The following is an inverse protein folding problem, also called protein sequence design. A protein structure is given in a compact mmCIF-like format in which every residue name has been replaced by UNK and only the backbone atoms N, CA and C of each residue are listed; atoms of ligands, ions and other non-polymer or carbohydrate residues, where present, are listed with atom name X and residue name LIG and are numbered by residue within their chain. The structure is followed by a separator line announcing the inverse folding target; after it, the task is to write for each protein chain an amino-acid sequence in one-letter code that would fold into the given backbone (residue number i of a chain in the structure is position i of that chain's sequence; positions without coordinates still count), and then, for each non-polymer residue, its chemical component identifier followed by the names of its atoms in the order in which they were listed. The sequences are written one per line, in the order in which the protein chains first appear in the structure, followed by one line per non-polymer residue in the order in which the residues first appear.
data_IF_327827859513
#
_entry.id   IF_327827859513
#
_cell.length_a   1.000
_cell.length_b   1.000
_cell.length_c   1.000
_cell.angle_alpha   90.00
_cell.angle_beta   90.00
_cell.angle_gamma   90.00
#
_symmetry.space_group_name_H-M   'P 1'
#
loop_
_entity.id
_entity.type
_entity.pdbx_description
1 polymer ?
#
# COMPACT_ATOMS: atom_id res chain seq x y z
N UNK A 1 0.59 -32.35 13.11
CA UNK A 1 0.60 -30.66 13.91
C UNK A 1 -0.02 -29.93 13.16
N UNK A 2 -1.01 -28.95 12.95
CA UNK A 2 -1.23 -27.71 12.40
C UNK A 2 -0.65 -26.44 12.27
N UNK A 3 -0.19 -26.67 10.85
CA UNK A 3 1.11 -25.56 10.72
C UNK A 3 1.05 -24.31 11.57
N UNK A 4 1.55 -23.60 11.81
CA UNK A 4 1.37 -22.37 12.79
C UNK A 4 1.36 -21.16 11.53
N UNK A 5 0.65 -20.54 11.87
CA UNK A 5 0.01 -19.33 10.94
C UNK A 5 0.20 -17.81 12.09
N UNK A 6 1.04 -16.81 11.25
CA UNK A 6 1.22 -15.62 12.32
C UNK A 6 0.99 -14.25 11.89
N UNK A 7 0.57 -13.32 11.82
CA UNK A 7 0.24 -12.35 11.30
C UNK A 7 1.40 -10.87 11.92
N UNK A 8 1.73 -10.81 11.31
CA UNK A 8 3.19 -9.42 11.89
C UNK A 8 2.94 -7.89 11.04
N UNK A 9 2.53 -6.91 11.73
CA UNK A 9 2.29 -5.88 11.26
C UNK A 9 3.41 -4.64 11.61
N UNK A 10 3.66 -4.39 10.63
CA UNK A 10 4.91 -3.53 10.78
C UNK A 10 4.27 -1.79 10.11
N UNK A 11 4.69 -0.58 10.32
CA UNK A 11 4.65 0.37 10.45
C UNK A 11 4.25 0.72 8.75
N UNK A 12 5.22 0.29 8.01
CA UNK A 12 4.28 0.66 6.51
C UNK A 12 5.49 0.05 5.74
N UNK A 13 5.05 -0.06 4.32
CA UNK A 13 5.75 -0.42 3.13
C UNK A 13 7.50 -0.73 3.63
N UNK A 14 7.95 0.62 3.71
CA UNK A 14 9.82 -0.02 3.87
C UNK A 14 10.00 -0.60 4.81
N UNK A 15 8.99 -0.07 5.95
CA UNK A 15 9.71 -1.21 6.97
C UNK A 15 9.22 -2.65 7.27
N UNK A 16 8.40 -2.65 6.55
CA UNK A 16 7.92 -4.43 6.06
C UNK A 16 9.28 -5.12 4.95
N UNK A 17 9.20 -4.22 4.58
CA UNK A 17 10.20 -4.27 3.64
C UNK A 17 11.89 -4.69 4.02
N UNK A 18 12.26 -3.71 4.67
CA UNK A 18 13.46 -4.21 5.38
C UNK A 18 12.96 -5.32 6.58
N UNK A 19 12.56 -5.48 7.34
CA UNK A 19 11.84 -6.54 8.24
C UNK A 19 12.12 -7.68 7.68
N UNK A 20 11.37 -7.59 6.41
CA UNK A 20 11.33 -9.19 5.66
C UNK A 20 12.36 -9.42 5.19
N UNK A 21 13.56 -8.79 4.77
CA UNK A 21 14.79 -8.79 4.04
C UNK A 21 15.30 -9.70 5.29
N UNK A 22 15.79 -8.90 6.23
CA UNK A 22 16.03 -9.45 6.88
C UNK A 22 16.19 -10.94 7.88
N UNK A 23 15.14 -11.41 7.26
CA UNK A 23 13.85 -12.18 8.04
C UNK A 23 14.58 -13.13 7.26
N UNK A 24 14.46 -13.30 5.68
CA UNK A 24 14.90 -13.90 4.67
C UNK A 24 16.07 -14.48 4.79
N UNK A 25 16.67 -13.71 5.28
CA UNK A 25 18.41 -14.03 5.50
C UNK A 25 18.77 -14.65 6.11
N UNK A 26 18.50 -14.55 7.33
CA UNK A 26 18.32 -15.19 8.94
C UNK A 26 17.52 -16.72 8.55
N UNK A 27 16.16 -16.59 7.86
CA UNK A 27 15.85 -18.02 7.66
C UNK A 27 16.27 -18.97 6.69
N UNK A 28 17.42 -18.18 5.52
CA UNK A 28 18.08 -18.79 4.61
C UNK A 28 19.24 -19.07 5.55
N UNK A 29 19.82 -18.32 6.42
CA UNK A 29 21.10 -18.77 7.19
C UNK A 29 20.96 -20.16 7.96
N UNK A 30 19.82 -19.93 8.71
CA UNK A 30 19.59 -21.26 9.69
C UNK A 30 18.88 -22.41 8.66
N UNK A 31 18.41 -22.11 8.07
CA UNK A 31 17.90 -23.41 6.98
C UNK A 31 19.37 -24.19 6.44
N UNK A 32 20.44 -23.29 6.42
CA UNK A 32 21.66 -23.32 5.48
C UNK A 32 22.36 -24.29 6.58
N UNK A 33 22.66 -24.20 7.87
CA UNK A 33 23.09 -24.96 8.99
C UNK A 33 22.35 -26.40 8.95
N UNK A 34 21.08 -26.63 8.89
CA UNK A 34 20.08 -27.28 8.98
C UNK A 34 20.02 -28.35 7.72
N UNK A 35 20.02 -27.97 6.53
CA UNK A 35 20.05 -28.65 5.58
C UNK A 35 20.51 -27.93 3.85
N UNK A 36 21.16 -28.69 3.22
CA UNK A 36 21.76 -28.32 2.15
C UNK A 36 21.07 -29.08 0.54
N UNK A 37 20.95 -28.46 -0.50
CA UNK A 37 20.90 -27.31 -0.69
C UNK A 37 19.71 -26.55 0.38
N UNK A 38 19.27 -25.48 0.06
CA UNK A 38 18.13 -24.50 0.46
C UNK A 38 17.71 -23.76 -0.87
N UNK A 39 16.59 -23.97 -0.81
CA UNK A 39 15.52 -23.37 -1.79
C UNK A 39 14.29 -22.69 -1.60
N UNK A 40 14.78 -21.54 -2.27
CA UNK A 40 13.95 -20.27 -1.82
C UNK A 40 12.92 -19.88 -3.06
N UNK A 41 11.91 -19.30 -3.23
CA UNK A 41 10.75 -19.49 -4.38
C UNK A 41 10.56 -17.57 -3.92
N UNK A 42 11.00 -16.88 -5.02
CA UNK A 42 10.60 -15.57 -4.57
C UNK A 42 9.42 -14.87 -5.79
N UNK A 43 9.02 -14.08 -5.04
CA UNK A 43 8.12 -12.49 -6.08
C UNK A 43 8.16 -12.22 -6.70
N UNK A 44 7.70 -11.53 -8.12
CA UNK A 44 7.66 -10.31 -8.05
C UNK A 44 6.98 -9.32 -7.63
N UNK A 45 6.40 -7.59 -8.34
CA UNK A 45 5.23 -6.87 -7.46
C UNK A 45 6.45 -5.95 -6.82
N UNK A 46 5.68 -4.61 -6.63
CA UNK A 46 6.62 -3.45 -5.87
C UNK A 46 6.91 -3.86 -4.61
N UNK A 47 6.51 -4.72 -3.72
CA UNK A 47 6.89 -4.86 -2.13
C UNK A 47 7.79 -6.20 -2.10
N UNK A 48 7.82 -7.16 -2.86
CA UNK A 48 8.19 -8.19 -3.17
C UNK A 48 10.33 -7.86 -3.85
N UNK A 49 9.95 -7.18 -4.84
CA UNK A 49 11.15 -6.72 -5.42
C UNK A 49 11.85 -5.22 -4.33
N UNK A 50 10.89 -4.72 -3.80
CA UNK A 50 11.82 -3.79 -2.66
C UNK A 50 12.86 -4.86 -1.32
N UNK A 51 11.73 -6.19 -1.08
CA UNK A 51 12.50 -7.02 -0.06
C UNK A 51 14.04 -7.29 -0.77
N UNK A 52 14.34 -7.65 -1.86
CA UNK A 52 15.33 -8.14 -2.59
C UNK A 52 16.10 -6.60 -2.30
N UNK A 53 16.03 -5.88 -2.76
CA UNK A 53 16.73 -4.19 -2.81
C UNK A 53 17.59 -4.16 -1.08
N UNK A 54 16.38 -4.45 -0.66
CA UNK A 54 16.75 -4.15 1.10
C UNK A 54 17.40 -5.94 1.39
N UNK A 55 17.42 -6.53 0.97
CA UNK A 55 18.35 -7.64 1.00
C UNK A 55 20.11 -7.34 0.59
N UNK A 56 20.03 -6.96 -0.28
CA UNK A 56 21.14 -6.59 -1.42
C UNK A 56 21.94 -5.03 -0.46
N UNK A 57 21.33 -4.46 0.50
CA UNK A 57 21.89 -3.50 1.44
C UNK A 57 22.60 -4.36 2.51
N UNK A 58 21.89 -5.30 3.03
CA UNK A 58 21.57 -5.89 4.77
C UNK A 58 23.19 -6.76 4.52
N UNK A 59 23.82 -6.02 5.65
CA UNK A 59 24.85 -6.97 5.60
C UNK A 59 24.48 -8.52 6.45
N UNK A 60 23.43 -9.30 6.70
CA UNK A 60 23.16 -10.28 6.91
C UNK A 60 23.20 -11.56 6.10
N UNK A 61 23.61 -10.57 4.74
CA UNK A 61 23.71 -11.02 3.35
C UNK A 61 25.61 -12.30 3.27
N UNK A 62 26.04 -11.60 4.21
CA UNK A 62 27.08 -12.07 4.37
C UNK A 62 27.33 -13.68 5.09
N UNK A 63 26.05 -14.04 5.79
CA UNK A 63 26.51 -15.15 6.44
C UNK A 63 25.09 -16.05 5.44
N UNK A 64 24.94 -15.72 4.45
CA UNK A 64 24.33 -16.52 3.22
C UNK A 64 25.27 -17.65 2.36
N UNK A 65 25.44 -18.63 2.32
CA UNK A 65 26.48 -19.70 1.27
C UNK A 65 25.53 -19.37 -0.04
N UNK A 66 25.96 -18.72 -0.58
CA UNK A 66 25.69 -18.68 -2.34
C UNK A 66 25.76 -19.95 -2.92
N UNK A 67 26.53 -20.58 -2.82
CA UNK A 67 26.72 -21.77 -3.57
C UNK A 67 25.62 -23.07 -2.85
N UNK A 68 25.13 -22.66 -2.12
CA UNK A 68 23.98 -23.82 -1.39
C UNK A 68 22.62 -23.55 -1.63
N UNK A 69 22.32 -21.91 -2.38
CA UNK A 69 21.13 -21.40 -2.10
C UNK A 69 20.90 -21.56 -3.33
N UNK A 70 19.16 -22.02 -3.57
CA UNK A 70 18.63 -22.53 -5.25
C UNK A 70 18.00 -21.45 -4.88
N UNK A 71 17.32 -20.13 -6.23
CA UNK A 71 16.35 -19.02 -6.28
C UNK A 71 15.45 -19.64 -7.61
N UNK A 72 14.28 -19.60 -7.32
CA UNK A 72 12.99 -19.86 -8.11
C UNK A 72 11.90 -18.95 -8.04
N UNK A 73 11.56 -18.71 -9.09
CA UNK A 73 10.25 -17.78 -9.00
C UNK A 73 8.77 -18.27 -9.16
N UNK A 74 8.07 -17.59 -7.95
CA UNK A 74 6.69 -18.18 -7.73
C UNK A 74 5.86 -18.18 -9.09
N UNK A 75 6.03 -17.32 -10.04
CA UNK A 75 5.08 -16.87 -11.32
C UNK A 75 6.20 -15.62 -12.15
N UNK A 76 5.87 -15.67 -13.56
CA UNK A 76 6.62 -14.72 -14.24
C UNK A 76 5.64 -14.74 -15.45
N UNK A 77 5.71 -13.62 -15.93
CA UNK A 77 5.11 -12.83 -17.28
C UNK A 77 6.03 -13.35 -18.29
N UNK A 78 4.97 -14.00 -19.70
CA UNK A 78 5.52 -14.90 -20.55
C UNK A 78 5.76 -13.86 -21.39
N UNK A 79 6.43 -13.19 -21.50
CA UNK A 79 7.35 -11.83 -22.64
C UNK A 79 8.18 -12.35 -22.90
N UNK A 80 9.12 -11.12 -23.93
CA UNK A 80 10.57 -11.99 -24.73
C UNK A 80 11.75 -11.50 -22.98
N UNK A 81 12.62 -12.29 -22.89
CA UNK A 81 13.83 -11.96 -22.57
C UNK A 81 14.27 -10.27 -22.98
N UNK A 82 14.59 -10.15 -21.38
CA UNK A 82 14.96 -8.35 -21.42
C UNK A 82 14.16 -7.53 -21.17
N UNK A 83 12.63 -8.10 -21.21
CA UNK A 83 11.62 -7.26 -21.59
C UNK A 83 11.55 -6.52 -19.88
N UNK A 84 10.72 -5.15 -19.64
CA UNK A 84 10.56 -4.57 -18.05
C UNK A 84 9.53 -5.21 -17.38
N UNK A 85 8.41 -6.05 -17.93
CA UNK A 85 7.39 -6.54 -17.33
C UNK A 85 7.93 -8.27 -16.27
N UNK A 86 9.32 -8.37 -16.93
CA UNK A 86 10.02 -9.71 -16.59
C UNK A 86 10.01 -9.47 -15.04
N UNK A 87 9.19 -10.48 -13.72
CA UNK A 87 9.69 -10.62 -12.58
C UNK A 87 11.55 -11.37 -12.59
N UNK A 88 11.79 -11.72 -13.37
CA UNK A 88 13.57 -11.90 -13.14
C UNK A 88 14.28 -10.58 -13.66
N UNK A 89 14.41 -9.93 -14.66
CA UNK A 89 15.06 -9.18 -14.97
C UNK A 89 14.51 -7.90 -13.68
N UNK A 90 13.56 -7.65 -13.04
CA UNK A 90 13.46 -6.76 -11.82
C UNK A 90 14.50 -7.49 -10.68
N UNK A 91 14.17 -8.72 -10.39
CA UNK A 91 15.28 -9.41 -9.28
C UNK A 91 16.72 -9.21 -9.38
N UNK A 92 17.29 -9.55 -10.93
CA UNK A 92 18.37 -9.33 -11.21
C UNK A 92 19.01 -8.04 -11.16
N UNK A 93 18.18 -6.98 -11.20
CA UNK A 93 18.41 -5.87 -10.93
C UNK A 93 18.44 -5.27 -10.09
N UNK A 94 17.75 -5.79 -8.75
CA UNK A 94 17.54 -5.85 -7.10
C UNK A 94 18.10 -6.15 -6.74
N UNK A 95 19.26 -7.54 -6.71
CA UNK A 95 19.82 -8.15 -5.88
C UNK A 95 20.65 -9.41 -6.65
N UNK A 96 20.22 -10.01 -7.43
CA UNK A 96 20.79 -11.25 -8.13
C UNK A 96 21.91 -10.79 -8.99
N UNK A 97 22.01 -9.83 -9.85
CA UNK A 97 23.20 -9.25 -10.37
C UNK A 97 24.48 -8.82 -9.85
N UNK A 98 24.34 -8.46 -8.56
CA UNK A 98 25.13 -8.09 -7.27
C UNK A 98 25.70 -9.47 -6.86
N UNK A 99 25.41 -10.39 -6.82
CA UNK A 99 25.61 -11.75 -6.25
C UNK A 99 26.77 -12.63 -6.99
N UNK A 100 27.74 -13.32 -6.67
CA UNK A 100 28.46 -14.18 -6.94
C UNK A 100 27.64 -16.00 -6.63
N UNK A 101 26.40 -15.84 -7.00
CA UNK A 101 25.35 -17.01 -6.90
C UNK A 101 25.68 -17.74 -7.99
N UNK A 102 26.11 -18.64 -8.03
CA UNK A 102 26.24 -20.27 -9.10
C UNK A 102 24.99 -19.59 -10.27
N UNK A 103 25.68 -20.16 -11.55
CA UNK A 103 24.36 -19.80 -12.32
C UNK A 103 23.43 -21.06 -12.40
N UNK A 104 23.64 -22.17 -12.31
CA UNK A 104 22.95 -23.63 -11.95
C UNK A 104 22.06 -23.27 -10.98
N UNK A 105 22.06 -22.20 -10.22
CA UNK A 105 21.19 -22.27 -8.90
C UNK A 105 19.94 -21.07 -9.21
N UNK A 106 19.73 -20.09 -10.32
CA UNK A 106 19.12 -19.68 -10.57
C UNK A 106 18.37 -20.22 -11.44
N UNK A 107 17.13 -20.65 -11.31
CA UNK A 107 16.34 -21.29 -12.15
C UNK A 107 15.10 -20.50 -12.52
N UNK A 108 15.01 -19.64 -13.61
CA UNK A 108 14.38 -18.90 -14.28
C UNK A 108 13.07 -19.53 -14.95
N UNK A 109 11.90 -18.82 -15.05
CA UNK A 109 11.32 -19.38 -15.66
C UNK A 109 11.06 -19.30 -17.16
N UNK A 110 10.92 -19.96 -18.19
CA UNK A 110 11.12 -19.73 -19.65
C UNK A 110 10.35 -18.51 -19.89
N UNK A 111 11.25 -17.51 -21.17
CA UNK A 111 10.59 -16.11 -21.72
C UNK A 111 10.40 -16.64 -23.04
N UNK A 112 9.25 -15.82 -23.55
CA UNK A 112 8.59 -15.96 -24.69
C UNK A 112 9.29 -16.71 -26.25
N UNK A 113 10.37 -15.98 -25.83
CA UNK A 113 11.48 -16.35 -26.96
C UNK A 113 11.73 -17.78 -26.87
N UNK A 114 11.40 -18.37 -25.85
CA UNK A 114 11.58 -20.10 -25.39
C UNK A 114 10.78 -20.59 -25.86
N UNK A 115 9.46 -20.75 -25.46
CA UNK A 115 7.83 -21.22 -25.21
C UNK A 115 7.26 -19.79 -25.35
N UNK A 116 6.28 -19.87 -26.49
CA UNK A 116 5.41 -18.63 -26.80
C UNK A 116 4.29 -19.51 -25.94
N UNK A 117 4.01 -20.59 -25.78
CA UNK A 117 2.49 -21.57 -25.31
C UNK A 117 2.94 -21.12 -23.91
N UNK A 118 2.38 -20.73 -22.82
CA UNK A 118 1.66 -20.85 -21.39
C UNK A 118 1.74 -22.42 -20.93
N UNK A 119 1.56 -23.39 -21.44
CA UNK A 119 1.33 -24.45 -21.22
C UNK A 119 2.42 -25.56 -21.53
N UNK A 120 3.56 -25.03 -22.58
CA UNK A 120 4.52 -25.68 -22.74
C UNK A 120 5.92 -25.00 -21.97
N UNK A 121 5.90 -24.00 -21.88
CA UNK A 121 6.74 -23.13 -21.04
C UNK A 121 6.44 -23.46 -19.34
N UNK A 122 5.27 -23.87 -18.98
CA UNK A 122 4.87 -24.40 -17.51
C UNK A 122 6.01 -25.80 -17.43
N UNK A 123 5.67 -26.40 -18.41
CA UNK A 123 5.95 -27.96 -18.76
C UNK A 123 7.43 -28.11 -18.76
N UNK A 124 8.24 -27.18 -19.25
CA UNK A 124 9.66 -27.06 -19.42
C UNK A 124 9.93 -26.79 -17.76
N UNK A 125 9.40 -25.14 -16.69
CA UNK A 125 9.47 -25.29 -15.75
C UNK A 125 8.81 -26.48 -14.52
N UNK A 126 8.16 -27.17 -14.84
CA UNK A 126 7.68 -28.06 -14.40
C UNK A 126 8.86 -29.40 -14.16
N UNK A 127 9.66 -29.77 -15.35
CA UNK A 127 10.43 -30.56 -15.54
C UNK A 127 11.66 -30.70 -14.74
N UNK A 128 11.77 -29.22 -14.83
CA UNK A 128 13.09 -28.59 -13.92
C UNK A 128 13.14 -28.92 -12.14
N UNK A 129 11.90 -28.25 -11.59
CA UNK A 129 11.39 -28.16 -10.26
C UNK A 129 11.14 -30.12 -10.10
N UNK A 130 11.00 -30.93 -11.13
CA UNK A 130 10.96 -32.45 -10.83
C UNK A 130 12.22 -33.07 -10.36
N UNK A 131 12.95 -32.37 -11.15
CA UNK A 131 14.68 -32.49 -11.26
C UNK A 131 15.58 -32.65 -9.92
N UNK A 132 14.62 -31.40 -8.72
CA UNK A 132 15.37 -31.55 -7.33
C UNK A 132 14.02 -32.02 -6.62
N UNK A 133 13.05 -32.70 -6.89
CA UNK A 133 12.01 -33.22 -5.99
C UNK A 133 12.79 -34.63 -4.92
N UNK A 134 12.49 -34.25 -4.23
CA UNK A 134 13.17 -35.08 -2.83
C UNK A 134 12.75 -36.73 -3.40
N UNK A 135 13.53 -38.02 -3.11
CA UNK A 135 12.71 -39.07 -3.72
C UNK A 135 11.81 -39.62 -2.76
N UNK A 136 10.77 -39.91 -3.29
CA UNK A 136 9.27 -40.86 -2.83
C UNK A 136 8.55 -39.14 -2.54
N UNK A 137 8.95 -38.02 -2.68
CA UNK A 137 7.97 -37.11 -2.46
C UNK A 137 6.32 -36.89 -3.71
N UNK A 138 5.40 -36.97 -3.11
CA UNK A 138 4.47 -36.83 -3.77
C UNK A 138 3.97 -35.27 -5.02
N UNK A 139 4.76 -34.46 -3.94
CA UNK A 139 4.95 -32.87 -5.09
C UNK A 139 6.16 -33.34 -5.77
N UNK A 140 6.17 -32.88 -6.90
CA UNK A 140 6.87 -32.95 -8.19
C UNK A 140 8.20 -31.70 -8.20
N UNK A 141 8.14 -31.09 -6.56
CA UNK A 141 9.28 -29.75 -6.84
C UNK A 141 10.26 -29.81 -5.59
N UNK A 142 10.87 -29.10 -5.64
CA UNK A 142 11.88 -29.20 -4.54
C UNK A 142 10.62 -28.96 -2.65
N UNK A 143 11.54 -29.41 -1.88
CA UNK A 143 10.96 -28.45 -0.90
C UNK A 143 11.65 -27.38 -0.57
N UNK A 144 10.76 -26.35 -0.86
CA UNK A 144 10.85 -24.79 -0.65
C UNK A 144 11.29 -24.83 0.97
N UNK A 145 12.05 -24.46 0.97
CA UNK A 145 12.42 -23.80 2.68
C UNK A 145 11.70 -22.63 3.01
N UNK A 146 11.90 -21.41 2.07
CA UNK A 146 10.90 -20.14 2.11
C UNK A 146 10.13 -20.03 0.35
N UNK A 147 8.94 -19.59 0.67
CA UNK A 147 8.01 -19.03 -0.65
C UNK A 147 7.53 -18.09 -0.37
N UNK A 148 7.95 -16.74 -1.03
CA UNK A 148 7.66 -15.36 -1.02
C UNK A 148 6.12 -15.20 -1.88
N UNK A 149 5.42 -14.71 -1.40
CA UNK A 149 4.18 -14.39 -2.36
C UNK A 149 3.80 -13.06 -1.98
N UNK A 150 3.67 -11.80 -3.49
CA UNK A 150 2.88 -10.58 -3.13
C UNK A 150 0.89 -11.14 -3.28
N UNK A 151 0.42 -10.20 -3.03
CA UNK A 151 -1.27 -10.24 -3.09
C UNK A 151 -1.61 -9.03 -3.86
N UNK A 152 -2.01 -9.38 -4.85
CA UNK A 152 -3.40 -8.40 -5.48
C UNK A 152 -4.49 -7.77 -4.64
N UNK A 153 -4.77 -6.95 -5.17
CA UNK A 153 -5.71 -5.98 -4.39
C UNK A 153 -7.46 -6.60 -4.37
N UNK A 154 -7.23 -7.90 -5.52
CA UNK A 154 -8.03 -8.63 -5.92
C UNK A 154 -8.09 -10.51 -4.73
N UNK A 155 -6.96 -9.95 -4.15
CA UNK A 155 -6.59 -11.55 -3.38
C UNK A 155 -5.74 -12.75 -4.02
N UNK A 156 -5.65 -11.96 -5.53
CA UNK A 156 -4.64 -13.30 -6.50
C UNK A 156 -3.26 -13.51 -5.33
N UNK A 157 -2.60 -14.53 -5.66
CA UNK A 157 -1.63 -14.72 -5.10
C UNK A 157 -0.49 -15.18 -6.73
N UNK A 158 0.68 -15.24 -6.73
CA UNK A 158 1.33 -15.59 -8.06
C UNK A 158 0.61 -15.25 -9.16
N UNK A 159 0.36 -16.04 -9.90
CA UNK A 159 -0.60 -15.91 -10.98
C UNK A 159 -2.28 -16.53 -10.94
N UNK A 160 -2.54 -16.80 -9.65
CA UNK A 160 -3.69 -17.45 -9.89
C UNK A 160 -4.67 -16.29 -8.99
N UNK A 161 -5.60 -16.76 -10.10
CA UNK A 161 -6.37 -14.93 -10.10
C UNK A 161 -8.02 -15.75 -9.36
N UNK A 162 -9.00 -15.02 -8.74
CA UNK A 162 -10.45 -15.18 -8.40
C UNK A 162 -10.95 -15.57 -10.05
N UNK A 163 -11.93 -16.86 -9.60
CA UNK A 163 -12.93 -17.12 -10.47
C UNK A 163 -12.23 -18.00 -12.23
N UNK A 164 -10.89 -18.07 -11.90
CA UNK A 164 -10.47 -19.03 -12.84
C UNK A 164 -10.25 -20.69 -12.69
N UNK A 165 -10.57 -21.08 -11.67
CA UNK A 165 -10.49 -21.78 -11.23
C UNK A 165 -9.36 -22.90 -11.40
N UNK A 166 -8.02 -21.93 -11.33
CA UNK A 166 -7.03 -22.47 -11.32
C UNK A 166 -6.48 -22.88 -9.93
N UNK A 167 -7.02 -22.49 -8.83
CA UNK A 167 -6.64 -22.69 -7.57
C UNK A 167 -7.17 -23.94 -7.66
N UNK A 168 -7.99 -25.40 -7.87
CA UNK A 168 -8.69 -26.11 -7.59
C UNK A 168 -7.54 -26.94 -8.56
N UNK A 169 -6.34 -26.66 -9.30
CA UNK A 169 -5.28 -27.75 -9.71
C UNK A 169 -4.29 -28.15 -9.01
N UNK A 170 -4.77 -29.47 -8.59
CA UNK A 170 -4.05 -29.95 -7.62
C UNK A 170 -2.86 -31.53 -8.15
N UNK A 171 -2.96 -31.38 -9.62
CA UNK A 171 -2.36 -32.45 -10.47
C UNK A 171 -1.19 -31.80 -10.85
N UNK A 172 -0.78 -30.68 -10.66
CA UNK A 172 0.66 -29.96 -11.34
C UNK A 172 1.55 -29.24 -10.74
N UNK A 173 2.37 -29.02 -10.82
CA UNK A 173 3.51 -28.28 -9.87
C UNK A 173 3.22 -26.59 -10.71
N UNK A 174 3.13 -26.51 -12.24
CA UNK A 174 3.12 -25.23 -12.64
C UNK A 174 2.10 -25.38 -13.77
N UNK A 175 1.90 -23.90 -14.01
CA UNK A 175 0.49 -24.16 -14.90
C UNK A 175 0.49 -22.87 -15.68
N UNK A 176 0.26 -22.72 -17.21
CA UNK A 176 0.35 -21.57 -17.91
C UNK A 176 -0.96 -20.83 -17.49
N UNK A 177 -0.70 -19.61 -18.06
CA UNK A 177 -1.95 -18.85 -17.62
C UNK A 177 -1.91 -17.80 -18.65
N UNK A 178 -3.10 -18.56 -19.71
CA UNK A 178 -3.06 -17.58 -20.89
C UNK A 178 -3.99 -16.59 -20.64
N UNK A 179 -4.65 -15.98 -19.75
CA UNK A 179 -5.76 -14.77 -19.77
C UNK A 179 -5.73 -14.50 -18.73
N UNK A 180 -4.56 -13.87 -18.18
CA UNK A 180 -4.72 -12.85 -17.10
C UNK A 180 -5.50 -12.15 -17.18
N UNK A 181 -6.62 -11.58 -16.27
CA UNK A 181 -7.23 -10.37 -15.93
C UNK A 181 -6.23 -9.08 -16.16
N UNK A 182 -5.18 -8.99 -15.90
CA UNK A 182 -4.33 -8.11 -15.73
C UNK A 182 -3.04 -8.18 -16.69
N UNK A 183 -2.46 -7.16 -17.60
CA UNK A 183 -1.20 -7.09 -18.16
C UNK A 183 -0.53 -7.21 -17.88
N UNK A 184 0.98 -8.40 -18.52
CA UNK A 184 0.40 -8.69 -19.41
C UNK A 184 -0.51 -9.86 -19.57
N UNK A 185 -1.32 -10.63 -20.48
CA UNK A 185 -2.27 -11.60 -19.77
C UNK A 185 -1.43 -12.99 -20.11
N UNK A 186 -0.50 -12.88 -20.72
CA UNK A 186 0.30 -14.56 -20.93
C UNK A 186 1.34 -14.89 -19.65
N UNK A 187 0.86 -15.74 -19.03
CA UNK A 187 1.81 -16.10 -17.42
C UNK A 187 2.49 -17.59 -16.81
N UNK A 188 3.22 -17.60 -16.15
CA UNK A 188 3.28 -18.64 -15.72
C UNK A 188 3.26 -19.05 -14.15
N UNK A 189 2.57 -19.60 -13.64
CA UNK A 189 2.67 -19.93 -11.88
C UNK A 189 2.75 -21.30 -11.57
N UNK A 190 3.62 -20.86 -10.31
CA UNK A 190 3.14 -22.36 -9.52
C UNK A 190 1.81 -22.79 -8.93
N UNK A 191 1.62 -23.68 -8.90
CA UNK A 191 0.06 -24.14 -8.88
C UNK A 191 0.07 -24.43 -7.30
N UNK A 192 -0.98 -24.53 -6.62
CA UNK A 192 -1.43 -24.70 -5.13
C UNK A 192 -0.25 -26.14 -4.59
N UNK A 193 -0.42 -27.00 -5.32
CA UNK A 193 0.57 -28.08 -4.57
C UNK A 193 1.93 -27.56 -4.23
N UNK A 194 2.74 -26.95 -5.34
CA UNK A 194 3.90 -26.55 -5.33
C UNK A 194 4.15 -25.63 -4.34
N UNK A 195 3.17 -24.46 -4.24
CA UNK A 195 2.92 -23.30 -2.82
C UNK A 195 3.13 -24.06 -1.84
N UNK A 196 2.28 -24.83 -1.71
CA UNK A 196 2.06 -25.38 -0.34
C UNK A 196 3.03 -26.15 0.54
N UNK A 197 3.91 -26.79 -0.73
CA UNK A 197 4.76 -27.68 -0.55
C UNK A 197 5.62 -27.10 0.91
N UNK A 198 6.02 -25.87 0.65
CA UNK A 198 7.22 -25.38 1.29
C UNK A 198 6.78 -25.37 2.56
N UNK A 199 8.12 -25.38 3.57
CA UNK A 199 8.35 -25.13 4.79
C UNK A 199 8.16 -23.79 5.39
N UNK A 200 8.12 -22.54 4.91
CA UNK A 200 7.72 -21.64 5.57
C UNK A 200 6.82 -21.04 3.86
N UNK A 201 5.46 -20.48 4.17
CA UNK A 201 4.92 -19.57 2.66
C UNK A 201 4.90 -18.08 3.73
N UNK A 202 5.64 -16.95 2.69
CA UNK A 202 5.08 -15.52 3.13
C UNK A 202 4.27 -14.68 2.45
N UNK A 203 3.41 -14.14 2.83
CA UNK A 203 2.85 -13.15 2.24
C UNK A 203 2.78 -12.11 2.17
N UNK A 204 3.83 -11.36 1.72
CA UNK A 204 4.22 -9.76 1.73
C UNK A 204 2.51 -9.01 1.11
N UNK A 205 2.51 -8.04 2.38
CA UNK A 205 1.12 -7.44 1.32
C UNK A 205 1.45 -5.69 2.35
N UNK A 206 1.27 -4.67 1.41
CA UNK A 206 1.42 -3.14 1.97
C UNK A 206 0.96 -2.56 0.88
N UNK A 207 -0.13 -1.41 1.80
CA UNK A 207 -0.95 -0.64 1.26
C UNK A 207 -2.63 -0.86 1.23
N UNK A 208 -3.58 0.31 1.52
CA UNK A 208 -4.92 0.31 1.92
C UNK A 208 -5.77 -0.37 0.66
N UNK A 209 -5.68 -0.48 -0.39
CA UNK A 209 -6.17 -1.56 -1.04
C UNK A 209 -6.06 -2.77 -1.21
N UNK A 210 -5.38 -3.36 -0.24
CA UNK A 210 -5.16 -4.74 0.19
C UNK A 210 -5.81 -5.08 1.41
N UNK A 211 -6.60 -4.31 2.26
CA UNK A 211 -6.62 -4.38 3.41
C UNK A 211 -8.22 -5.51 3.94
N UNK A 212 -9.10 -5.43 2.74
CA UNK A 212 -9.92 -6.22 2.14
C UNK A 212 -10.03 -7.60 2.15
N UNK A 213 -9.19 -7.81 1.26
CA UNK A 213 -8.83 -9.16 0.99
C UNK A 213 -8.00 -9.93 1.94
N UNK A 214 -7.09 -9.13 2.34
CA UNK A 214 -6.08 -9.68 3.81
C UNK A 214 -7.13 -10.25 4.55
N UNK A 215 -7.76 -9.45 4.79
CA UNK A 215 -8.91 -9.81 6.19
C UNK A 215 -9.88 -11.59 5.92
N UNK A 216 -10.49 -10.66 4.25
CA UNK A 216 -11.07 -11.96 4.03
C UNK A 216 -10.01 -13.78 4.24
N UNK A 217 -8.80 -13.35 3.61
CA UNK A 217 -7.77 -14.61 3.02
C UNK A 217 -7.31 -15.20 4.56
N UNK A 218 -7.69 -14.11 5.66
CA UNK A 218 -7.38 -14.99 7.19
C UNK A 218 -8.45 -15.15 7.75
N UNK A 219 -9.90 -15.20 7.48
CA UNK A 219 -10.99 -15.77 7.79
C UNK A 219 -11.57 -16.59 7.07
N UNK A 220 -10.56 -17.02 6.47
CA UNK A 220 -10.80 -18.53 5.59
C UNK A 220 -11.77 -18.47 4.63
N UNK A 221 -12.01 -17.31 3.72
CA UNK A 221 -12.97 -17.49 2.43
C UNK A 221 -12.64 -17.81 1.21
N UNK A 222 -13.14 -18.76 0.70
CA UNK A 222 -13.26 -19.62 -0.59
C UNK A 222 -11.76 -19.35 -1.39
N UNK A 223 -10.72 -20.21 -1.75
CA UNK A 223 -9.95 -20.00 -2.43
C UNK A 223 -9.97 -19.46 -4.13
N UNK A 224 -11.40 -19.83 -4.52
CA UNK A 224 -11.64 -19.04 -5.83
C UNK A 224 -12.13 -17.87 -5.71
N UNK A 225 -12.70 -17.14 -4.89
CA UNK A 225 -12.66 -16.18 -4.45
C UNK A 225 -11.53 -15.12 -4.32
N UNK A 226 -10.52 -15.57 -3.18
CA UNK A 226 -9.79 -15.47 -2.76
C UNK A 226 -8.45 -16.55 -2.20
N UNK A 227 -7.82 -16.38 -3.47
CA UNK A 227 -6.75 -16.89 -3.58
C UNK A 227 -5.37 -17.39 -2.99
N UNK A 228 -5.26 -16.04 -2.20
CA UNK A 228 -4.31 -16.10 -1.03
C UNK A 228 -4.67 -16.74 0.21
N UNK A 229 -5.58 -17.08 0.17
CA UNK A 229 -6.54 -18.01 1.09
C UNK A 229 -5.82 -19.62 1.33
N UNK A 230 -5.25 -19.83 0.21
CA UNK A 230 -4.80 -20.94 -0.11
C UNK A 230 -3.05 -21.26 0.38
N UNK A 231 -2.73 -19.73 0.46
CA UNK A 231 -1.25 -19.76 1.31
C UNK A 231 -1.23 -20.24 2.66
N UNK A 232 -0.79 -21.62 2.38
CA UNK A 232 0.04 -22.36 3.49
C UNK A 232 1.45 -22.98 3.64
N UNK A 233 2.15 -22.95 4.36
CA UNK A 233 3.04 -23.74 4.66
C UNK A 233 2.95 -24.87 5.52
N UNK A 234 4.04 -25.78 5.26
CA UNK A 234 3.74 -27.26 6.32
C UNK A 234 4.34 -26.71 7.79
N UNK A 235 5.17 -26.36 7.83
CA UNK A 235 5.54 -25.42 9.30
C UNK A 235 5.42 -24.03 9.99
N UNK A 236 5.20 -23.50 8.73
CA UNK A 236 4.93 -22.05 8.93
C UNK A 236 3.73 -20.98 7.99
N UNK A 237 3.07 -20.24 8.26
CA UNK A 237 2.57 -19.23 7.35
C UNK A 237 2.63 -17.71 7.80
N UNK A 238 3.27 -17.16 7.43
CA UNK A 238 3.51 -16.00 7.88
C UNK A 238 2.62 -14.70 6.94
N UNK A 239 1.85 -13.94 7.21
CA UNK A 239 1.67 -12.63 6.65
C UNK A 239 2.22 -11.32 7.54
N UNK A 240 3.32 -10.80 6.18
CA UNK A 240 4.16 -9.84 6.57
C UNK A 240 2.86 -8.45 6.11
N UNK A 241 2.54 -7.75 6.67
CA UNK A 241 1.82 -6.69 6.17
C UNK A 241 1.85 -5.78 6.95
N UNK A 242 1.81 -4.45 6.09
CA UNK A 242 1.71 -3.16 6.69
C UNK A 242 0.58 -2.23 7.55
N UNK A 243 0.73 -1.56 8.26
CA UNK A 243 -0.50 -1.21 8.94
C UNK A 243 -1.54 -0.89 8.40
N UNK A 244 -1.48 -0.46 6.94
CA UNK A 244 -2.60 -0.14 5.93
C UNK A 244 -3.15 -1.33 5.48
N UNK A 245 -2.26 -2.83 5.17
CA UNK A 245 -2.99 -3.81 4.54
C UNK A 245 -3.68 -4.38 5.57
N UNK A 246 -3.02 -3.94 6.40
CA UNK A 246 -3.48 -4.86 8.26
C UNK A 246 -4.96 -4.07 8.76
N UNK A 247 -5.63 -3.19 7.42
CA UNK A 247 -6.60 -2.57 8.51
C UNK A 247 -6.42 -1.45 9.30
N UNK A 248 -5.38 -1.48 9.62
CA UNK A 248 -4.32 -0.48 11.01
C UNK A 248 -3.55 0.34 10.20
N UNK A 249 -4.10 0.68 8.83
CA UNK A 249 -2.97 2.12 7.95
C UNK A 249 -3.28 3.85 8.99
N UNK A 250 -2.66 4.15 8.83
CA UNK A 250 -2.46 5.88 9.57
C UNK A 250 -4.18 5.85 9.21
N UNK A 251 -4.79 5.54 10.02
CA UNK A 251 -6.30 6.52 10.23
C UNK A 251 -6.56 7.71 9.21
N UNK A 252 -7.03 7.68 8.28
CA UNK A 252 -6.82 8.40 6.97
C UNK A 252 -6.26 10.09 7.58
N UNK A 253 -5.34 10.51 7.48
CA UNK A 253 -4.49 11.45 8.80
C UNK A 253 -6.41 12.93 9.01
N UNK A 254 -6.49 12.19 9.87
CA UNK A 254 -7.72 12.73 10.53
C UNK A 254 -7.47 14.19 10.73
N UNK A 255 -6.44 14.54 10.71
CA UNK A 255 -5.81 16.20 10.06
C UNK A 255 -5.03 16.08 9.74
N UNK A 256 -5.31 17.25 8.15
CA UNK A 256 -4.90 17.17 7.30
C UNK A 256 -4.61 18.77 7.53
N UNK A 257 -3.43 19.30 6.98
CA UNK A 257 -3.04 20.82 6.84
C UNK A 257 -2.07 21.13 5.92
N UNK A 258 -2.11 22.06 5.33
CA UNK A 258 -1.21 23.29 4.17
C UNK A 258 -0.57 23.98 4.97
N UNK A 259 0.70 24.84 4.35
CA UNK A 259 0.89 26.17 4.94
C UNK A 259 1.68 26.46 3.83
N UNK A 260 1.70 27.90 3.71
CA UNK A 260 2.35 28.86 2.87
C UNK A 260 2.64 29.98 3.45
N UNK A 261 4.24 30.66 3.39
CA UNK A 261 4.55 31.93 3.33
C UNK A 261 3.79 32.88 2.25
N UNK A 262 2.94 34.28 3.10
CA UNK A 262 2.19 34.82 2.04
C UNK A 262 2.71 36.05 2.73
N UNK A 263 3.06 37.40 1.60
CA UNK A 263 3.46 38.61 1.72
C UNK A 263 2.84 39.70 2.01
N UNK A 264 1.86 39.39 3.12
CA UNK A 264 0.80 40.05 4.20
C UNK A 264 1.81 39.98 5.40
N UNK A 265 1.17 41.27 6.12
CA UNK A 265 0.89 41.09 7.23
C UNK A 265 0.07 40.33 8.30
N UNK A 266 0.20 39.53 8.96
CA UNK A 266 -0.90 38.12 9.79
C UNK A 266 -2.50 39.34 9.77
N UNK A 267 -2.33 40.88 10.15
CA UNK A 267 -3.66 41.46 10.96
C UNK A 267 -4.76 41.34 9.23
N UNK A 268 -3.90 42.12 8.28
CA UNK A 268 -4.55 41.78 7.33
C UNK A 268 -5.38 40.60 6.62
N UNK A 269 -4.23 39.54 6.73
CA UNK A 269 -4.74 37.83 6.32
C UNK A 269 -5.77 37.68 7.55
N UNK A 270 -5.89 38.19 8.35
CA UNK A 270 -7.22 37.59 9.59
C UNK A 270 -8.41 38.39 9.30
N UNK A 271 -8.11 39.54 8.98
CA UNK A 271 -9.23 40.28 8.21
C UNK A 271 -10.01 39.64 7.11
N UNK A 272 -9.45 39.45 6.31
CA UNK A 272 -10.24 38.68 5.50
C UNK A 272 -10.32 37.07 5.80
N UNK A 273 -10.17 36.17 6.59
CA UNK A 273 -10.71 35.11 7.38
C UNK A 273 -11.68 35.31 8.23
N UNK A 274 -11.86 36.45 8.99
CA UNK A 274 -12.52 36.28 10.31
C UNK A 274 -14.11 37.18 9.34
N UNK A 275 -14.10 37.88 8.16
CA UNK A 275 -15.15 38.32 8.09
C UNK A 275 -15.93 37.04 6.75
N UNK A 276 -17.06 36.25 7.42
CA UNK A 276 -17.54 35.24 6.49
C UNK A 276 -18.24 35.75 5.18
N UNK A 277 -18.42 37.09 5.07
CA UNK A 277 -18.38 37.39 3.72
C UNK A 277 -17.77 37.57 2.60
N UNK A 278 -16.83 37.85 2.87
CA UNK A 278 -15.04 37.33 2.17
C UNK A 278 -14.79 35.98 1.40
N UNK A 279 -15.33 35.49 2.54
CA UNK A 279 -14.89 33.53 2.33
C UNK A 279 -14.94 32.62 0.55
N UNK A 280 -16.20 33.39 0.49
CA UNK A 280 -16.25 32.77 -1.10
C UNK A 280 -14.79 32.71 -1.91
N UNK A 281 -14.21 34.15 -1.64
CA UNK A 281 -13.82 34.80 -2.53
C UNK A 281 -12.01 33.86 -2.57
N UNK A 282 -11.95 32.88 -1.35
CA UNK A 282 -10.67 32.32 -1.12
C UNK A 282 -10.85 30.75 -0.67
N UNK A 283 -12.53 30.54 -0.76
CA UNK A 283 -12.98 29.19 -0.68
C UNK A 283 -12.01 28.34 -1.81
N UNK A 284 -10.76 27.61 -1.71
CA UNK A 284 -10.47 26.18 -2.79
C UNK A 284 -11.63 25.09 -2.83
N UNK A 285 -12.15 24.96 -1.78
CA UNK A 285 -13.21 23.82 -2.12
C UNK A 285 -14.15 23.68 -2.77
N UNK A 286 -14.58 24.91 -3.35
CA UNK A 286 -15.68 25.44 -4.57
C UNK A 286 -16.70 25.07 -3.83
N UNK A 287 -17.16 25.11 -2.55
CA UNK A 287 -18.37 24.61 -1.87
C UNK A 287 -19.25 25.76 -1.29
N UNK A 288 -18.88 27.12 -0.83
CA UNK A 288 -19.75 27.83 -0.80
C UNK A 288 -19.71 28.54 -1.52
N UNK A 289 -21.04 29.13 -1.65
CA UNK A 289 -21.86 30.48 -2.89
C UNK A 289 -21.67 31.53 -2.04
N UNK A 290 -21.99 32.10 -0.88
CA UNK A 290 -22.21 33.24 -0.43
C UNK A 290 -22.36 32.95 1.62
N UNK A 291 -22.22 34.16 1.95
CA UNK A 291 -22.45 34.36 3.53
C UNK A 291 -22.95 35.86 3.54
N UNK A 292 -23.80 35.98 4.27
CA UNK A 292 -24.22 37.71 4.26
C UNK A 292 -23.34 38.07 5.17
N UNK A 293 -23.28 39.90 4.84
CA UNK A 293 -22.13 40.88 5.33
C UNK A 293 -22.78 40.97 6.92
N UNK A 294 -21.89 41.33 7.77
CA UNK A 294 -22.35 41.62 9.27
C UNK A 294 -21.98 40.78 9.79
N UNK A 295 -21.22 39.61 9.92
CA UNK A 295 -21.18 38.38 10.32
C UNK A 295 -19.68 37.98 10.52
N UNK A 296 -19.08 39.02 10.77
CA UNK A 296 -17.28 38.66 11.51
C UNK A 296 -17.09 38.72 12.65
N UNK A 297 -16.49 37.80 12.89
CA UNK A 297 -16.08 36.85 13.93
C UNK A 297 -15.54 37.49 14.97
N UNK A 298 -15.89 37.72 16.03
CA UNK A 298 -15.17 38.67 17.21
C UNK A 298 -14.94 37.18 18.45
N UNK A 299 -15.02 36.73 18.87
CA UNK A 299 -15.05 35.40 19.64
C UNK A 299 -15.33 34.11 19.93
N UNK A 300 -14.87 33.46 20.39
CA UNK A 300 -15.01 31.88 20.90
C UNK A 300 -16.34 31.90 20.80
N UNK A 301 -17.81 31.09 20.65
CA UNK A 301 -19.09 30.97 20.74
C UNK A 301 -19.54 31.77 19.69
N UNK A 302 -19.34 32.51 18.58
CA UNK A 302 -19.74 33.26 17.92
C UNK A 302 -20.20 32.58 16.71
N UNK A 303 -21.34 32.51 15.99
CA UNK A 303 -22.06 31.35 14.89
C UNK A 303 -22.27 32.65 13.61
N UNK A 304 -21.70 32.23 12.56
CA UNK A 304 -21.92 33.03 11.62
C UNK A 304 -22.39 31.48 10.02
N UNK A 305 -23.22 32.14 9.51
CA UNK A 305 -24.23 31.21 8.41
C UNK A 305 -23.49 31.61 7.46
N UNK A 306 -23.21 30.33 6.48
CA UNK A 306 -22.85 30.13 5.20
C UNK A 306 -23.85 29.41 3.74
N UNK A 307 -24.35 29.86 2.96
CA UNK A 307 -24.91 28.74 1.91
C UNK A 307 -23.99 28.41 1.03
N UNK A 308 -23.93 27.09 0.64
CA UNK A 308 -23.21 25.86 0.06
C UNK A 308 -23.48 26.26 -1.17
N UNK A 309 -22.60 25.72 -2.51
CA UNK A 309 -22.91 25.59 -3.74
C UNK A 309 -24.36 25.64 -4.13
N UNK A 310 -24.94 24.10 -3.39
CA UNK A 310 -26.22 23.37 -3.75
C UNK A 310 -27.42 24.16 -3.26
N UNK A 311 -27.27 25.11 -1.95
CA UNK A 311 -28.79 25.88 -1.55
C UNK A 311 -28.52 25.38 -0.32
N UNK A 312 -27.70 24.55 0.39
CA UNK A 312 -28.05 23.90 1.77
C UNK A 312 -26.72 24.89 2.62
N UNK A 313 -27.93 25.69 3.74
CA UNK A 313 -27.40 26.58 4.57
C UNK A 313 -26.43 25.81 5.85
N UNK A 314 -25.25 26.63 6.10
CA UNK A 314 -24.53 25.50 7.20
C UNK A 314 -24.67 26.64 8.51
N UNK A 315 -24.40 25.94 9.68
CA UNK A 315 -23.79 27.61 10.49
C UNK A 315 -22.67 26.72 10.98
N UNK A 316 -21.95 27.70 10.94
CA UNK A 316 -19.96 28.06 11.57
C UNK A 316 -20.17 28.17 13.17
N UNK A 317 -19.73 27.23 14.30
CA UNK A 317 -19.70 27.52 15.17
C UNK A 317 -17.93 27.66 15.55
N UNK A 318 -18.20 28.97 16.42
CA UNK A 318 -16.46 29.26 16.21
C UNK A 318 -16.03 28.58 17.85
N UNK A 319 -15.18 27.89 17.38
CA UNK A 319 -14.13 27.05 18.68
C UNK A 319 -12.81 27.64 19.58
N UNK A 320 -12.04 28.56 18.58
CA UNK A 320 -11.36 29.52 19.12
C UNK A 320 -11.00 30.37 18.11
N UNK A 321 -10.40 31.58 18.76
CA UNK A 321 -10.79 32.81 18.35
C UNK A 321 -9.30 33.15 19.45
N UNK A 322 -8.05 33.78 18.33
CA UNK A 322 -7.02 35.10 18.75
C UNK A 322 -7.39 35.73 17.47
N UNK A 323 -7.91 36.66 18.15
CA UNK A 323 -7.36 38.22 17.03
C UNK A 323 -6.29 38.40 16.66
N UNK A 324 -6.24 37.72 15.32
CA UNK A 324 -4.90 37.94 14.67
C UNK A 324 -4.10 36.63 14.31
N UNK A 325 -3.65 35.84 15.57
CA UNK A 325 -3.18 34.28 15.66
C UNK A 325 -3.64 33.42 15.07
N UNK A 326 -4.89 33.00 15.62
CA UNK A 326 -5.40 32.02 15.23
C UNK A 326 -7.12 32.17 15.34
N UNK A 327 -8.46 31.23 14.45
CA UNK A 327 -9.71 31.24 14.32
C UNK A 327 -9.69 29.51 13.89
N UNK A 328 -10.32 29.11 14.64
CA UNK A 328 -11.25 27.65 14.07
C UNK A 328 -12.85 27.73 14.31
N UNK A 329 -13.75 27.13 13.32
CA UNK A 329 -14.68 26.63 13.47
C UNK A 329 -15.02 25.76 13.25
N UNK A 330 -16.17 24.89 13.93
CA UNK A 330 -16.81 23.94 13.59
C UNK A 330 -18.60 24.19 12.79
N UNK A 331 -18.58 23.08 11.25
CA UNK A 331 -19.93 23.50 10.82
C UNK A 331 -20.68 22.39 10.94
N UNK A 332 -22.33 23.11 11.13
CA UNK A 332 -23.40 22.21 11.18
C UNK A 332 -24.55 21.80 10.42
N UNK A 333 -25.51 21.67 10.01
CA UNK A 333 -26.82 21.94 9.95
C UNK A 333 -27.40 22.62 11.00
N UNK A 334 -28.22 23.38 10.22
CA UNK A 334 -29.03 24.53 11.19
C UNK A 334 -30.03 23.79 12.11
N UNK A 335 -29.36 23.83 13.37
CA UNK A 335 -30.46 23.52 14.32
C UNK A 335 -29.82 21.86 14.66
N UNK A 336 -29.13 21.39 14.71
CA UNK A 336 -28.18 19.98 14.56
C UNK A 336 -26.49 20.22 15.10
N UNK A 337 -27.04 18.39 15.58
CA UNK A 337 -25.45 18.56 16.21
C UNK A 337 -24.03 18.90 15.70
N UNK A 338 -22.93 19.13 15.69
CA UNK A 338 -21.98 19.17 15.22
C UNK A 338 -21.61 17.81 14.95
N UNK A 339 -21.06 17.47 13.39
CA UNK A 339 -20.96 16.25 12.99
C UNK A 339 -19.56 16.02 13.67
N UNK A 340 -18.55 16.66 13.74
CA UNK A 340 -17.14 16.57 14.38
C UNK A 340 -16.14 16.48 13.03
N UNK A 341 -16.75 17.90 11.91
CA UNK A 341 -15.19 18.71 11.22
C UNK A 341 -15.20 19.80 12.29
N UNK A 342 -14.08 20.25 12.25
CA UNK A 342 -12.93 21.26 12.29
C UNK A 342 -12.60 22.13 11.29
N UNK A 343 -12.23 23.55 11.12
CA UNK A 343 -11.82 23.73 10.19
C UNK A 343 -10.73 25.46 11.06
N UNK A 344 -9.63 24.91 10.83
CA UNK A 344 -8.61 26.31 11.77
C UNK A 344 -7.57 26.69 10.74
N UNK A 345 -7.26 28.18 10.98
CA UNK A 345 -6.53 28.57 10.56
C UNK A 345 -5.09 29.30 11.38
N UNK A 346 -4.14 29.25 11.15
CA UNK A 346 -3.33 29.83 12.34
C UNK A 346 -2.40 31.19 11.10
N UNK A 347 -1.60 31.82 11.55
CA UNK A 347 -1.35 32.83 11.40
C UNK A 347 0.24 33.06 12.16
N UNK A 348 1.12 32.98 11.81
CA UNK A 348 2.46 32.72 12.18
C UNK A 348 3.12 34.42 11.91
N UNK A 349 3.24 35.55 12.10
CA UNK A 349 4.50 36.61 11.87
C UNK A 349 5.85 36.23 10.98
N UNK A 350 6.50 36.25 10.35
CA UNK A 350 7.39 35.53 10.07
C UNK A 350 8.35 37.41 10.38
N UNK A 351 7.65 38.17 9.26
CA UNK A 351 8.62 39.75 9.86
C UNK A 351 7.38 40.62 9.62
N UNK A 352 7.18 41.89 9.07
CA UNK A 352 6.49 42.92 9.52
C UNK A 352 5.48 43.15 7.83
N UNK A 353 6.28 42.04 7.38
CA UNK A 353 5.36 42.55 5.22
C UNK A 353 4.82 40.53 5.28
N UNK A 354 5.22 39.71 5.89
CA UNK A 354 5.44 38.04 5.87
C UNK A 354 4.99 37.51 6.60
N UNK A 355 3.53 36.55 6.83
CA UNK A 355 3.21 36.04 7.52
C UNK A 355 3.14 34.40 6.97
N UNK A 356 3.46 33.23 7.63
CA UNK A 356 2.93 31.76 7.62
C UNK A 356 1.99 31.65 7.89
N UNK A 357 0.95 31.22 6.99
CA UNK A 357 -0.56 30.69 7.16
C UNK A 357 -0.71 29.27 6.80
N UNK A 358 -1.18 28.76 8.05
CA UNK A 358 -1.51 27.21 8.20
C UNK A 358 -3.30 27.49 8.13
N UNK A 359 -3.25 26.20 7.31
CA UNK A 359 -5.24 26.30 6.84
C UNK A 359 -4.80 24.35 7.43
N UNK A 360 -5.53 24.29 8.64
CA UNK A 360 -5.93 23.06 8.91
C UNK A 360 -7.03 22.58 8.89
N UNK A 361 -7.72 21.22 8.58
CA UNK A 361 -8.74 20.48 8.27
C UNK A 361 -8.49 19.20 9.34
N UNK A 362 -9.90 19.54 10.56
CA UNK A 362 -9.53 17.99 11.46
C UNK A 362 -11.19 17.69 11.53
N UNK A 363 -10.87 16.50 11.10
CA UNK A 363 -11.98 15.41 10.92
C UNK A 363 -11.83 14.17 11.98
N UNK A 364 -11.06 14.47 12.91
CA UNK A 364 -10.93 13.47 13.89
C UNK A 364 -11.85 13.20 14.95
N UNK A 365 -12.92 14.20 15.31
CA UNK A 365 -14.36 13.98 15.80
C UNK A 365 -15.38 13.71 15.44
N UNK A 366 -15.38 13.16 13.92
CA UNK A 366 -16.36 12.97 13.19
C UNK A 366 -16.77 11.14 12.79
N UNK A 367 -18.15 10.72 13.70
CA UNK A 367 -18.47 9.32 14.11
C UNK A 367 -19.66 9.21 13.08
N UNK A 368 -19.92 9.81 11.72
CA UNK A 368 -21.03 9.52 10.87
C UNK A 368 -20.57 9.10 9.87
N UNK A 369 -20.47 7.36 10.06
CA UNK A 369 -19.84 6.77 9.24
C UNK A 369 -20.42 7.62 7.27
N UNK A 370 -21.43 7.90 7.21
CA UNK A 370 -22.01 8.26 6.19
C UNK A 370 -20.97 9.61 5.03
N UNK A 371 -20.39 10.47 6.61
CA UNK A 371 -19.37 11.21 5.81
C UNK A 371 -18.01 11.73 5.57
N UNK A 372 -17.87 9.70 6.18
CA UNK A 372 -16.46 9.45 6.25
C UNK A 372 -15.58 9.45 4.84
N UNK A 373 -16.76 9.28 3.65
CA UNK A 373 -15.87 9.37 1.89
C UNK A 373 -15.66 10.78 1.13
N UNK A 374 -16.68 11.52 1.75
CA UNK A 374 -16.06 13.17 1.53
C UNK A 374 -15.40 13.87 2.35
N UNK A 375 -14.96 13.26 3.86
CA UNK A 375 -14.20 14.20 4.24
C UNK A 375 -12.78 13.80 4.26
N UNK A 376 -12.84 12.49 3.57
CA UNK A 376 -11.46 12.05 2.97
C UNK A 376 -11.09 12.72 1.67
N UNK A 377 -12.09 13.25 0.81
CA UNK A 377 -11.93 13.99 -0.24
C UNK A 377 -11.05 15.64 0.08
N UNK A 378 -11.38 15.38 1.00
CA UNK A 378 -10.42 17.00 1.60
C UNK A 378 -9.02 16.84 1.45
N UNK A 379 -8.22 17.28 0.81
CA UNK A 379 -6.89 17.04 0.92
C UNK A 379 -5.78 17.99 1.30
N UNK A 380 -4.95 18.17 1.23
CA UNK A 380 -3.89 19.08 1.82
C UNK A 380 -3.43 20.05 0.65
N UNK A 381 -3.83 19.74 -0.73
CA UNK A 381 -3.75 20.64 -1.68
C UNK A 381 -5.47 21.72 -2.25
N UNK A 382 -6.07 20.71 -1.96
CA UNK A 382 -7.35 21.76 -1.44
C UNK A 382 -7.00 22.64 -0.26
N UNK A 383 -6.52 22.73 0.85
CA UNK A 383 -6.11 23.49 1.65
C UNK A 383 -5.18 24.26 1.18
N UNK A 384 -4.14 23.94 0.45
CA UNK A 384 -3.37 24.90 -0.30
C UNK A 384 -3.95 25.60 -1.60
N UNK A 385 -4.82 25.31 -1.61
CA UNK A 385 -5.43 26.40 -3.08
C UNK A 385 -6.50 27.23 -2.40
N UNK A 386 -7.05 27.34 -0.98
CA UNK A 386 -7.70 28.26 -0.57
C UNK A 386 -6.87 29.34 0.35
N UNK A 387 -5.45 28.86 0.70
CA UNK A 387 -4.49 29.94 0.81
C UNK A 387 -3.87 30.24 -0.42
N UNK A 388 -3.85 29.77 -1.08
CA UNK A 388 -3.34 30.59 -2.83
C UNK A 388 -4.33 31.67 -3.17
N UNK A 389 -5.63 31.21 -3.29
CA UNK A 389 -6.54 32.21 -3.19
C UNK A 389 -7.02 33.42 -2.37
N UNK A 390 -6.45 33.30 -1.12
CA UNK A 390 -6.33 34.06 0.14
C UNK A 390 -5.43 35.10 -0.43
N UNK A 391 -3.93 34.54 -0.99
CA UNK A 391 -2.87 35.21 -1.03
C UNK A 391 -2.86 36.25 -2.16
N UNK A 392 -3.63 35.75 -3.19
CA UNK A 392 -4.27 36.80 -4.37
C UNK A 392 -4.51 37.80 -4.31
N UNK A 393 -5.99 37.80 -2.96
CA UNK A 393 -6.19 38.60 -2.73
C UNK A 393 -5.35 39.92 -1.96
N UNK A 394 -3.86 39.55 -1.52
CA UNK A 394 -3.33 40.85 -1.15
C UNK A 394 -2.08 40.80 -1.64
N UNK A 395 -1.52 39.83 -2.18
CA UNK A 395 -0.05 39.82 -3.05
C UNK A 395 -0.15 40.27 -4.14
N UNK A 396 -0.83 40.68 -4.89
CA UNK A 396 -1.38 41.71 -6.08
C UNK A 396 -1.09 40.73 -7.63
#
# INVERSE_FOLDING_TARGET
MTAQRAVLVHPGADALARATAARLLLAIADAQALRRPVHVAITGGTVGTQVLVEAARSQLLENVDLTGLHIWWVDERLVPAGDPDRNEGQATEALLGGLDIPAANVHRMPSSDHASDPDAAAADYAAELAGFAPEGSAVRAPEFDVVLLGMGPDGHIASLFPGQGTVAIDDRTVIGVPDSPKPPPRRLSLAVPALTNARQVWVIVAGAAKAAPVARALAGADPDEIPAATAAGRDLTLWLVDAEAAGHGPSPEKVVSASREVAADAATLFELIADPARQPEWDGNDNLAEAAPGQRVRAVGDVFRTTLTKGAVRENHVVEFSEGPAIAWQPAEVGRPRPGHLWRWELTPVDEGRTTVTHTYDWSGLTDTTRLERARSTTSEKLLASIERLARLVEG
#
